data_IF_281928102577
#
_entry.id   IF_281928102577
#
_cell.length_a   1.000
_cell.length_b   1.000
_cell.length_c   1.000
_cell.angle_alpha   90.00
_cell.angle_beta   90.00
_cell.angle_gamma   90.00
#
_symmetry.space_group_name_H-M   'P 1'
#
loop_
_entity.id
_entity.type
_entity.pdbx_description
1 polymer ?
#
# COMPACT_ATOMS: atom_id res chain seq x y z
N UNK A 1 25.44 -0.86 3.35
CA UNK A 1 25.20 -0.66 2.66
C UNK A 1 24.44 -0.61 3.10
N UNK A 2 24.15 -1.18 3.40
CA UNK A 2 23.30 -0.60 3.91
C UNK A 2 22.15 -1.07 3.89
N UNK A 3 21.40 -0.90 4.21
CA UNK A 3 19.74 -0.85 4.88
C UNK A 3 19.61 -0.97 2.54
N UNK A 4 20.03 -2.26 2.11
CA UNK A 4 19.87 -2.33 1.16
C UNK A 4 18.19 -2.84 0.68
N UNK A 5 18.30 -3.81 1.33
CA UNK A 5 16.94 -4.25 1.26
C UNK A 5 15.44 -3.29 1.19
N UNK A 6 15.81 -2.32 2.34
CA UNK A 6 14.50 -1.35 1.98
C UNK A 6 15.00 -0.03 1.59
N UNK A 7 16.22 0.47 1.08
CA UNK A 7 16.51 1.05 -0.23
C UNK A 7 16.27 0.73 -1.77
N UNK A 8 16.26 -0.70 -1.66
CA UNK A 8 16.12 -1.09 -3.08
C UNK A 8 14.04 -0.99 -3.17
N UNK A 9 13.74 -1.45 -2.08
CA UNK A 9 12.17 -1.63 -2.22
C UNK A 9 11.49 0.37 -2.59
N UNK A 10 12.04 1.20 -2.35
CA UNK A 10 12.09 2.55 -2.58
C UNK A 10 11.99 2.98 -3.89
N UNK A 11 13.63 2.26 -4.04
CA UNK A 11 14.20 2.26 -5.50
C UNK A 11 12.97 1.70 -6.70
N UNK A 12 12.49 0.73 -6.42
CA UNK A 12 11.92 0.01 -6.96
C UNK A 12 10.34 1.05 -7.45
N UNK A 13 9.94 1.78 -6.71
CA UNK A 13 8.82 2.49 -7.02
C UNK A 13 8.77 3.67 -8.33
N UNK A 14 8.33 3.46 -9.52
CA UNK A 14 8.35 4.25 -10.39
C UNK A 14 7.46 5.48 -9.82
N UNK A 15 6.48 5.48 -9.25
CA UNK A 15 5.72 6.75 -8.49
C UNK A 15 5.29 7.11 -7.33
N UNK A 16 6.05 7.97 -6.45
CA UNK A 16 4.91 8.10 -5.44
C UNK A 16 4.02 8.90 -5.37
N UNK A 17 2.79 8.79 -4.33
CA UNK A 17 1.83 10.02 -4.43
C UNK A 17 1.50 10.15 -3.18
N UNK A 18 1.36 11.17 -2.70
CA UNK A 18 0.77 11.79 -1.29
C UNK A 18 -1.01 12.76 -1.39
N UNK A 19 -1.33 11.47 -0.42
CA UNK A 19 -2.42 12.00 0.01
C UNK A 19 -2.98 12.92 1.05
N UNK A 20 -3.80 13.83 0.83
CA UNK A 20 -4.23 14.38 1.60
C UNK A 20 -5.44 14.00 3.09
N UNK A 21 -4.93 13.49 4.24
CA UNK A 21 -6.23 13.26 4.74
C UNK A 21 -7.66 13.18 4.05
N UNK A 22 -8.00 14.69 4.93
CA UNK A 22 -9.29 15.13 4.54
C UNK A 22 -9.53 15.21 3.12
N UNK A 23 -8.91 14.82 1.99
CA UNK A 23 -9.26 14.82 0.72
C UNK A 23 -9.30 13.26 0.09
N UNK A 24 -8.98 12.43 0.85
CA UNK A 24 -8.42 11.29 0.53
C UNK A 24 -9.85 10.48 0.18
N UNK A 25 -9.79 9.35 -0.75
CA UNK A 25 -11.50 8.51 -1.23
C UNK A 25 -11.45 8.07 -0.22
N UNK A 26 -12.01 6.90 0.08
CA UNK A 26 -12.48 5.73 0.41
C UNK A 26 -10.87 4.85 0.58
N UNK A 27 -10.55 4.00 1.38
CA UNK A 27 -9.84 2.86 1.23
C UNK A 27 -10.17 2.32 0.22
N UNK A 28 -10.96 1.77 -0.38
CA UNK A 28 -11.24 0.51 -1.46
C UNK A 28 -10.67 1.00 -2.45
N UNK A 29 -10.93 2.40 -2.31
CA UNK A 29 -10.81 3.02 -4.04
C UNK A 29 -9.42 3.21 -3.87
N UNK A 30 -8.81 3.53 -2.79
CA UNK A 30 -7.68 3.62 -2.39
C UNK A 30 -6.43 2.63 -3.33
N UNK A 31 -6.84 1.35 -2.92
CA UNK A 31 -6.00 0.07 -3.31
C UNK A 31 -6.56 -0.23 -4.71
N UNK A 32 -7.85 0.22 -5.32
CA UNK A 32 -8.31 0.17 -6.67
C UNK A 32 -7.69 1.07 -7.73
N UNK A 33 -7.33 2.06 -7.42
CA UNK A 33 -6.49 2.86 -7.67
C UNK A 33 -5.10 3.06 -7.99
N UNK A 34 -4.17 2.17 -7.28
CA UNK A 34 -3.18 1.90 -6.76
C UNK A 34 -2.35 1.03 -8.55
N UNK A 35 -1.78 1.78 -8.84
CA UNK A 35 -0.89 1.07 -10.01
C UNK A 35 0.11 0.46 -9.52
N UNK A 36 0.70 -0.78 -10.03
CA UNK A 36 1.93 -1.41 -10.11
C UNK A 36 2.73 -0.62 -10.37
N UNK A 37 4.22 -0.72 -9.03
CA UNK A 37 4.98 0.38 -8.76
C UNK A 37 4.83 1.27 -8.20
N UNK A 38 3.20 1.75 -7.58
CA UNK A 38 3.14 2.92 -7.14
C UNK A 38 3.22 2.60 -5.23
N UNK A 39 3.73 3.59 -4.85
CA UNK A 39 3.89 3.81 -3.10
C UNK A 39 3.13 4.97 -2.94
N UNK A 40 1.98 5.15 -2.42
CA UNK A 40 1.44 5.86 -1.82
C UNK A 40 1.64 6.39 -0.15
N UNK A 41 1.74 7.26 0.11
CA UNK A 41 1.53 8.06 1.40
C UNK A 41 0.44 8.04 1.87
N UNK A 42 0.14 8.13 3.40
CA UNK A 42 -1.22 8.86 3.82
C UNK A 42 -0.94 9.14 5.28
N UNK A 43 -1.54 10.35 5.84
CA UNK A 43 -0.96 10.42 6.93
C UNK A 43 -1.55 9.72 8.21
N UNK A 44 -0.79 9.33 9.11
CA UNK A 44 -1.26 8.06 10.01
C UNK A 44 -1.97 8.60 10.96
N UNK A 45 -3.25 7.68 11.14
CA UNK A 45 -3.82 7.54 12.06
C UNK A 45 -4.83 6.36 12.81
N UNK A 46 -4.90 5.95 13.84
CA UNK A 46 -5.29 4.63 14.24
C UNK A 46 -6.06 3.98 13.50
N UNK A 47 -7.28 4.42 13.26
CA UNK A 47 -8.61 3.94 12.54
C UNK A 47 -8.16 3.80 11.34
N UNK A 48 -7.48 4.77 10.75
CA UNK A 48 -7.57 4.56 9.13
C UNK A 48 -6.50 3.29 9.30
N UNK A 49 -5.65 3.45 10.24
CA UNK A 49 -4.35 2.24 10.00
C UNK A 49 -4.99 0.93 9.90
N UNK A 50 -5.88 0.61 10.70
CA UNK A 50 -6.66 -0.66 10.85
C UNK A 50 -7.58 -0.94 9.87
N UNK A 51 -7.96 0.06 9.43
CA UNK A 51 -8.79 -0.23 8.04
C UNK A 51 -8.39 -0.46 6.48
N UNK A 52 -7.00 0.17 6.68
CA UNK A 52 -5.87 0.08 5.38
C UNK A 52 -5.95 -1.46 5.34
N UNK A 53 -5.36 -1.83 6.61
CA UNK A 53 -4.61 -3.28 6.78
C UNK A 53 -5.17 -4.54 6.70
N UNK A 54 -7.28 -4.15 6.95
CA UNK A 54 -8.13 -4.71 6.60
C UNK A 54 -8.36 -4.71 5.54
N UNK A 55 -8.50 -3.72 4.77
CA UNK A 55 -8.87 -3.76 3.26
C UNK A 55 -7.22 -4.59 2.32
N UNK A 56 -6.11 -4.14 2.88
CA UNK A 56 -4.98 -4.79 2.06
C UNK A 56 -5.14 -6.34 2.15
N UNK A 57 -5.73 -6.52 3.36
CA UNK A 57 -5.96 -8.53 3.37
C UNK A 57 -6.99 -8.66 2.31
N UNK A 58 -8.35 -7.81 2.44
CA UNK A 58 -8.73 -8.30 1.33
C UNK A 58 -8.88 -8.55 0.41
N UNK A 59 -7.90 -7.34 -0.23
CA UNK A 59 -7.25 -7.40 -1.98
C UNK A 59 -6.60 -8.31 -2.05
N UNK A 60 -5.66 -8.46 -1.39
CA UNK A 60 -5.07 -9.90 -1.51
C UNK A 60 -5.12 -11.03 -1.85
N UNK A 61 -6.24 -11.28 -0.76
CA UNK A 61 -7.44 -12.64 -0.85
C UNK A 61 -8.44 -12.48 -2.27
N UNK A 62 -8.64 -11.61 -2.03
CA UNK A 62 -9.56 -11.17 -3.77
C UNK A 62 -8.43 -11.73 -5.03
N UNK A 63 -7.25 -11.41 -5.15
CA UNK A 63 -6.37 -11.28 -6.04
C UNK A 63 -5.59 -12.48 -5.95
N UNK A 64 -5.69 -13.56 -5.15
CA UNK A 64 -5.08 -14.58 -5.06
C UNK A 64 -6.34 -15.80 -5.36
N UNK A 65 -7.46 -15.29 -5.16
CA UNK A 65 -8.78 -16.36 -5.73
C UNK A 65 -8.48 -16.59 -7.00
N UNK A 66 -8.44 -14.96 -7.52
CA UNK A 66 -8.43 -14.97 -9.10
C UNK A 66 -7.29 -15.81 -9.61
N UNK A 67 -6.22 -14.85 -9.23
CA UNK A 67 -5.10 -15.66 -9.88
C UNK A 67 -4.57 -17.31 -9.58
N UNK A 68 -4.97 -17.68 -8.46
CA UNK A 68 -4.91 -19.09 -8.02
C UNK A 68 -3.32 -19.22 -7.40
N UNK A 69 -2.79 -18.19 -6.90
CA UNK A 69 -1.20 -18.28 -6.55
C UNK A 69 -1.35 -17.60 -4.85
N UNK A 70 -0.28 -18.01 -4.74
CA UNK A 70 -0.34 -17.41 -2.95
C UNK A 70 1.09 -16.21 -3.75
N UNK A 71 0.30 -15.22 -3.61
CA UNK A 71 1.38 -14.16 -4.05
C UNK A 71 0.74 -12.72 -2.88
N UNK A 72 1.45 -11.85 -3.10
CA UNK A 72 1.18 -11.03 -2.09
C UNK A 72 1.16 -10.05 -3.15
N UNK A 73 0.08 -9.20 -3.63
CA UNK A 73 -0.40 -8.23 -4.34
C UNK A 73 0.23 -6.68 -3.85
N UNK A 74 -0.52 -6.54 -2.66
CA UNK A 74 0.02 -4.82 -1.86
C UNK A 74 0.10 -5.28 -0.27
N UNK A 75 0.62 -4.53 -0.07
CA UNK A 75 1.60 -4.11 1.19
C UNK A 75 0.90 -2.70 2.13
N UNK A 76 1.43 -2.60 3.07
CA UNK A 76 1.09 -1.10 3.76
C UNK A 76 1.95 -1.53 4.93
N UNK A 77 2.89 -0.49 5.16
CA UNK A 77 2.61 -0.20 6.97
C UNK A 77 3.26 0.95 7.55
N UNK A 78 3.42 1.01 8.66
CA UNK A 78 3.12 2.64 9.41
C UNK A 78 5.15 3.04 9.06
N UNK A 79 5.28 4.03 8.67
CA UNK A 79 6.47 4.83 8.51
C UNK A 79 6.49 6.25 9.47
N UNK A 80 6.76 5.93 10.58
CA UNK A 80 6.85 7.63 11.32
C UNK A 80 5.05 8.12 11.24
N UNK A 81 4.92 9.20 10.66
CA UNK A 81 3.55 9.61 10.79
C UNK A 81 2.64 9.39 9.50
N UNK A 82 3.38 8.45 8.92
CA UNK A 82 2.73 8.14 7.42
C UNK A 82 2.17 6.56 7.76
N UNK A 83 1.37 6.32 6.55
CA UNK A 83 0.99 5.05 6.27
C UNK A 83 1.48 4.89 4.97
N UNK A 84 2.02 4.10 4.88
CA UNK A 84 2.43 3.84 3.40
C UNK A 84 1.55 2.39 3.05
N UNK A 85 1.27 2.67 1.43
CA UNK A 85 0.15 1.38 0.72
C UNK A 85 1.02 1.17 -0.58
N UNK A 86 1.27 0.25 -0.82
CA UNK A 86 2.33 -0.11 -2.52
C UNK A 86 1.88 -1.39 -2.91
N UNK A 87 1.50 -1.56 -4.21
CA UNK A 87 1.42 -2.47 -5.11
C UNK A 87 2.46 -3.19 -5.97
N UNK A 88 2.90 -4.30 -5.14
CA UNK A 88 3.74 -4.91 -5.86
C UNK A 88 3.59 -5.64 -6.99
N UNK A 89 2.46 -6.18 -7.54
CA UNK A 89 2.21 -7.22 -8.66
C UNK A 89 0.91 -6.50 -9.35
#
# INVERSE_FOLDING_TARGET
MQNYAKENENQNFLKEIFVKNEERPTVRSLFKALEVGTLLHIGYEEKLHNHIKLECHRQNEIARAIGGELNIFYRTKRSGDEILIYRLK
#
